data_IF_619330832483
#
_entry.id   IF_619330832483
#
_cell.length_a   1.000
_cell.length_b   1.000
_cell.length_c   1.000
_cell.angle_alpha   90.00
_cell.angle_beta   90.00
_cell.angle_gamma   90.00
#
_symmetry.space_group_name_H-M   'P 1'
#
loop_
_entity.id
_entity.type
_entity.pdbx_description
1 polymer ?
#
# COMPACT_ATOMS: atom_id res chain seq x y z
N UNK A 1 -1.90 7.45 18.87
CA UNK A 1 -2.74 6.58 19.42
C UNK A 1 -2.82 6.96 21.02
N UNK A 2 -3.71 6.95 22.11
CA UNK A 2 -2.98 6.48 23.63
C UNK A 2 -2.80 5.16 24.13
N UNK A 3 -4.55 4.83 23.89
CA UNK A 3 -4.36 3.55 24.11
C UNK A 3 -4.99 2.17 23.00
N UNK A 4 -4.57 2.76 22.02
CA UNK A 4 -4.84 2.12 20.31
C UNK A 4 -5.19 3.13 19.33
N UNK A 5 -5.90 2.21 18.70
CA UNK A 5 -6.41 2.90 17.50
C UNK A 5 -7.88 3.39 17.69
N UNK A 6 -8.53 4.21 17.51
CA UNK A 6 -9.96 4.49 18.02
C UNK A 6 -10.63 5.18 16.62
N UNK A 7 -11.21 4.53 15.83
CA UNK A 7 -12.17 5.04 14.66
C UNK A 7 -12.60 6.08 15.25
N UNK A 8 -13.61 6.03 16.00
CA UNK A 8 -14.66 7.40 16.52
C UNK A 8 -13.96 8.14 16.85
N UNK A 9 -12.48 8.51 17.25
CA UNK A 9 -12.28 9.96 17.72
C UNK A 9 -10.91 10.35 16.94
N UNK A 10 -11.16 10.03 15.25
CA UNK A 10 -9.99 10.54 14.34
C UNK A 10 -10.36 11.70 13.93
N UNK A 11 -9.57 12.56 13.03
CA UNK A 11 -9.58 13.57 12.57
C UNK A 11 -9.29 15.12 12.86
N UNK A 12 -8.77 15.11 14.06
CA UNK A 12 -7.94 16.57 14.15
C UNK A 12 -6.23 15.95 13.95
N UNK A 13 -6.10 14.97 13.77
CA UNK A 13 -4.60 14.61 12.94
C UNK A 13 -4.12 15.11 13.59
N UNK A 14 -3.76 15.59 14.77
CA UNK A 14 -2.58 16.13 15.74
C UNK A 14 -1.89 15.19 16.73
N UNK A 15 -0.18 14.94 16.69
CA UNK A 15 -0.16 14.58 17.34
C UNK A 15 -0.23 14.41 18.65
N UNK A 16 -0.53 13.24 19.64
CA UNK A 16 -0.68 12.72 21.18
C UNK A 16 0.54 12.85 22.27
N UNK A 17 0.30 14.22 22.85
CA UNK A 17 1.63 14.66 23.72
C UNK A 17 1.79 12.93 24.72
N UNK A 18 0.67 12.54 25.08
CA UNK A 18 0.88 11.71 25.75
C UNK A 18 2.28 10.35 25.51
N UNK A 19 1.79 10.24 24.57
CA UNK A 19 2.72 9.22 23.56
C UNK A 19 3.81 10.28 23.09
N UNK A 20 3.95 11.49 22.75
CA UNK A 20 5.05 11.99 22.21
C UNK A 20 5.23 13.19 23.06
N UNK A 21 5.62 13.36 23.96
CA UNK A 21 6.16 14.40 24.83
C UNK A 21 6.99 15.23 24.48
N UNK A 22 7.80 15.11 23.87
CA UNK A 22 8.55 15.94 23.40
C UNK A 22 8.69 16.40 21.94
N UNK A 23 7.42 16.11 21.20
CA UNK A 23 6.68 16.46 20.38
C UNK A 23 7.12 15.08 18.93
N UNK A 24 6.44 14.68 18.05
CA UNK A 24 6.23 13.69 16.65
C UNK A 24 7.56 14.47 16.10
N UNK A 25 8.20 15.62 15.68
CA UNK A 25 9.05 16.07 14.90
C UNK A 25 10.29 15.22 15.20
N UNK A 26 10.71 15.27 16.83
CA UNK A 26 11.87 14.68 17.40
C UNK A 26 11.67 12.98 16.92
N UNK A 27 10.95 12.11 16.71
CA UNK A 27 10.98 10.70 16.25
C UNK A 27 11.33 11.06 14.95
N UNK A 28 10.44 12.01 13.83
CA UNK A 28 10.84 12.08 12.72
C UNK A 28 12.40 12.38 12.24
N UNK A 29 12.96 13.76 13.53
CA UNK A 29 14.12 13.84 12.77
C UNK A 29 15.28 12.51 12.79
N UNK A 30 14.72 12.01 13.90
CA UNK A 30 15.44 11.01 14.30
C UNK A 30 15.52 9.95 13.56
N UNK A 31 14.41 9.27 12.78
CA UNK A 31 14.11 8.49 11.68
C UNK A 31 15.09 9.36 10.31
N UNK A 32 15.44 10.63 10.08
CA UNK A 32 16.34 10.74 8.96
C UNK A 32 17.62 10.87 9.34
N UNK A 33 18.37 10.61 10.72
CA UNK A 33 19.44 10.12 10.79
C UNK A 33 20.02 9.10 10.18
N UNK A 34 19.21 7.76 10.05
CA UNK A 34 19.14 6.54 9.73
C UNK A 34 19.35 6.69 7.92
N UNK A 35 18.80 8.25 7.52
CA UNK A 35 18.88 8.22 5.82
C UNK A 35 17.42 7.74 5.30
N UNK A 36 16.25 7.52 6.16
CA UNK A 36 15.00 7.30 5.94
C UNK A 36 14.10 8.19 5.78
N UNK A 37 12.73 8.25 5.15
CA UNK A 37 11.87 9.14 4.89
C UNK A 37 11.17 9.26 5.98
N UNK A 38 10.45 9.74 7.20
CA UNK A 38 9.85 9.51 7.83
C UNK A 38 7.83 9.40 7.17
N UNK A 39 7.54 8.37 7.60
CA UNK A 39 5.72 8.58 7.08
C UNK A 39 4.84 8.51 8.37
N UNK A 40 3.82 8.85 8.32
CA UNK A 40 2.33 8.42 8.93
C UNK A 40 1.16 7.57 8.48
N UNK A 41 0.10 6.72 8.61
CA UNK A 41 -1.05 6.93 8.19
C UNK A 41 -1.97 7.97 8.18
N UNK A 42 -2.94 8.28 7.40
CA UNK A 42 -4.33 9.13 7.64
C UNK A 42 -5.04 8.66 7.13
N UNK A 43 -6.28 9.40 7.58
CA UNK A 43 -7.83 9.02 6.52
C UNK A 43 -8.14 10.41 6.59
N UNK A 44 -7.99 11.59 5.56
CA UNK A 44 -8.12 12.43 5.87
C UNK A 44 -9.59 12.94 4.98
N UNK A 45 -10.34 11.98 4.15
CA UNK A 45 -11.44 12.03 4.03
C UNK A 45 -12.68 11.39 5.03
N UNK A 46 -12.05 11.56 6.41
CA UNK A 46 -13.45 11.15 7.28
C UNK A 46 -13.17 11.72 8.33
N UNK A 47 -14.03 11.77 9.76
CA UNK A 47 -13.98 12.33 10.82
C UNK A 47 -15.17 11.75 12.22
N UNK A 48 -14.07 11.11 12.98
CA UNK A 48 -14.70 10.04 13.99
C UNK A 48 -16.34 11.04 14.63
N UNK A 49 -16.88 10.48 15.32
CA UNK A 49 -18.57 10.16 15.31
C UNK A 49 -18.12 11.08 16.74
N UNK A 50 -17.06 10.58 17.45
CA UNK A 50 -16.61 11.27 18.61
C UNK A 50 -15.26 12.10 18.73
N UNK A 51 -14.87 12.51 17.75
CA UNK A 51 -13.88 13.89 17.35
C UNK A 51 -14.32 15.19 17.81
N UNK A 52 -13.62 15.83 18.67
CA UNK A 52 -14.04 17.08 19.42
C UNK A 52 -14.41 18.29 18.28
N UNK A 53 -13.82 18.21 16.60
CA UNK A 53 -14.03 19.03 15.90
C UNK A 53 -14.97 18.83 15.11
N UNK A 54 -15.50 17.02 15.24
CA UNK A 54 -16.88 17.40 14.66
C UNK A 54 -18.11 17.63 15.18
N UNK A 55 -18.04 17.82 16.67
CA UNK A 55 -19.15 18.41 17.43
C UNK A 55 -19.32 20.11 17.47
N UNK A 56 -18.77 20.59 16.25
CA UNK A 56 -18.10 22.48 16.12
C UNK A 56 -18.01 22.89 14.89
N UNK A 57 -17.88 21.84 14.11
CA UNK A 57 -17.89 22.32 12.22
C UNK A 57 -19.79 21.98 11.71
N UNK A 58 -19.68 22.77 10.81
CA UNK A 58 -21.50 22.89 10.53
C UNK A 58 -21.69 21.17 9.70
N UNK A 59 -22.76 21.27 9.78
CA UNK A 59 -23.14 19.96 9.09
C UNK A 59 -23.27 19.68 7.42
N UNK A 60 -22.67 20.75 6.82
CA UNK A 60 -22.36 20.83 5.70
C UNK A 60 -20.93 20.53 5.15
N UNK A 61 -20.23 20.43 6.54
CA UNK A 61 -18.52 19.73 6.28
C UNK A 61 -18.71 18.55 5.80
N UNK A 62 -20.24 17.66 6.06
CA UNK A 62 -20.31 16.08 5.82
C UNK A 62 -21.26 15.88 4.65
N UNK A 63 -20.93 14.79 4.05
CA UNK A 63 -22.17 13.99 3.36
C UNK A 63 -23.70 13.80 3.94
N UNK A 64 -24.28 14.02 3.86
CA UNK A 64 -25.73 14.44 4.30
C UNK A 64 -26.81 13.81 3.67
N UNK A 65 -27.84 13.14 4.36
CA UNK A 65 -28.82 12.10 3.95
C UNK A 65 -29.80 12.45 4.63
N UNK A 66 -31.37 12.78 4.12
CA UNK A 66 -32.16 12.58 5.22
C UNK A 66 -32.22 13.44 6.31
N UNK A 67 -30.95 14.41 5.81
CA UNK A 67 -31.04 15.57 7.19
C UNK A 67 -30.06 14.98 8.00
N UNK A 68 -29.15 13.90 7.92
CA UNK A 68 -28.40 13.51 9.17
C UNK A 68 -27.00 13.15 8.31
N UNK A 69 -25.91 13.21 9.18
CA UNK A 69 -24.91 13.29 8.39
C UNK A 69 -24.15 11.34 8.00
N UNK A 70 -23.73 11.52 7.19
CA UNK A 70 -23.43 10.47 6.57
C UNK A 70 -22.21 9.38 7.38
N UNK A 71 -22.79 8.25 8.02
CA UNK A 71 -21.61 7.86 8.76
C UNK A 71 -21.77 6.14 8.32
N UNK A 72 -20.15 5.63 8.72
CA UNK A 72 -20.10 4.83 8.28
C UNK A 72 -18.95 3.86 9.70
N UNK A 73 -18.68 2.49 10.19
CA UNK A 73 -17.95 2.45 11.05
C UNK A 73 -17.11 3.63 11.73
N UNK A 74 -18.06 4.32 12.80
CA UNK A 74 -17.68 4.73 13.49
C UNK A 74 -16.92 6.30 12.89
N UNK A 75 -17.33 6.50 12.02
CA UNK A 75 -16.29 8.01 10.97
C UNK A 75 -18.05 8.54 10.66
N UNK A 76 -17.92 9.87 9.81
CA UNK A 76 -18.36 10.74 9.38
C UNK A 76 -18.10 10.82 8.01
N UNK A 77 -18.34 10.72 6.75
CA UNK A 77 -17.88 11.05 5.62
C UNK A 77 -17.55 12.91 5.17
N UNK A 78 -16.43 13.31 5.30
CA UNK A 78 -16.03 14.76 4.99
C UNK A 78 -16.91 14.45 3.13
N UNK A 79 -17.44 16.07 3.03
CA UNK A 79 -17.64 16.25 1.86
C UNK A 79 -16.48 17.51 1.21
N UNK A 80 -15.19 17.27 0.04
CA UNK A 80 -14.65 17.65 -0.61
C UNK A 80 -15.09 19.19 -1.45
N UNK A 81 -15.93 18.72 -1.89
CA UNK A 81 -17.05 19.86 -2.55
C UNK A 81 -17.27 20.86 -1.89
N UNK A 82 -16.92 21.50 -0.42
CA UNK A 82 -16.84 21.96 0.45
C UNK A 82 -15.65 22.68 0.41
N UNK A 83 -15.39 23.90 0.56
CA UNK A 83 -14.31 24.88 0.57
C UNK A 83 -13.51 24.82 1.95
N UNK A 84 -14.10 24.55 2.69
CA UNK A 84 -14.17 24.49 4.10
C UNK A 84 -13.00 23.20 4.69
N UNK A 85 -13.60 22.45 4.05
CA UNK A 85 -13.14 20.79 4.41
C UNK A 85 -12.09 20.77 3.13
N UNK A 86 -11.67 21.54 2.23
CA UNK A 86 -10.87 21.06 1.73
C UNK A 86 -9.32 22.50 2.33
N UNK A 87 -9.52 23.40 2.49
CA UNK A 87 -8.57 24.11 3.31
C UNK A 87 -8.17 23.58 4.91
N UNK A 88 -9.21 22.83 5.87
CA UNK A 88 -9.12 22.16 6.67
C UNK A 88 -8.07 21.14 6.48
N UNK A 89 -8.61 20.49 5.15
CA UNK A 89 -7.12 18.76 4.81
C UNK A 89 -5.89 19.98 4.42
N UNK A 90 -5.93 20.47 3.86
CA UNK A 90 -4.84 21.26 3.72
C UNK A 90 -3.74 21.77 4.72
N UNK A 91 -4.55 22.07 5.93
CA UNK A 91 -4.14 22.62 6.93
C UNK A 91 -2.99 21.62 7.88
N UNK A 92 -4.13 20.31 7.41
CA UNK A 92 -3.43 18.93 8.04
C UNK A 92 -2.47 18.75 7.60
N UNK A 93 -2.13 18.95 6.18
CA UNK A 93 -0.83 18.26 5.32
C UNK A 93 0.13 19.28 5.61
N UNK A 94 -0.48 20.61 5.63
CA UNK A 94 0.69 21.47 6.03
C UNK A 94 1.71 21.51 7.45
N UNK A 95 0.81 21.07 8.51
CA UNK A 95 1.45 20.96 9.51
C UNK A 95 2.09 19.16 9.27
N UNK A 96 1.50 18.30 8.95
CA UNK A 96 2.61 17.27 8.82
C UNK A 96 3.66 16.93 8.22
N UNK A 97 3.87 17.89 7.01
CA UNK A 97 5.15 18.01 6.34
C UNK A 97 6.24 19.21 7.49
N UNK A 98 5.40 20.67 7.53
CA UNK A 98 6.12 21.93 7.82
C UNK A 98 6.58 21.64 9.32
N UNK A 99 5.69 21.35 10.12
CA UNK A 99 5.64 20.83 11.34
C UNK A 99 6.49 19.86 11.83
N UNK A 100 5.71 18.38 11.81
CA UNK A 100 6.48 17.72 11.79
C UNK A 100 7.28 16.61 11.22
N UNK A 101 7.33 17.20 10.20
CA UNK A 101 8.80 16.75 8.83
C UNK A 101 8.28 15.80 8.14
N UNK A 102 7.64 15.10 8.04
CA UNK A 102 6.64 14.06 7.39
C UNK A 102 7.29 14.19 5.68
N UNK A 103 7.19 12.88 5.14
CA UNK A 103 7.86 12.77 3.35
C UNK A 103 7.09 11.72 3.09
N UNK A 104 6.29 10.99 4.01
CA UNK A 104 5.57 9.63 3.46
C UNK A 104 4.07 9.87 4.41
N UNK A 105 3.31 9.72 3.41
CA UNK A 105 1.43 9.56 3.61
C UNK A 105 1.29 8.25 3.47
N UNK A 106 0.67 7.37 4.20
CA UNK A 106 -0.11 6.29 3.53
C UNK A 106 -1.79 6.74 3.93
N UNK A 107 -2.20 7.28 2.88
CA UNK A 107 -3.87 8.15 2.69
C UNK A 107 -4.59 6.67 2.61
N UNK A 108 -5.39 6.83 3.84
CA UNK A 108 -6.42 5.51 3.52
C UNK A 108 -8.14 5.97 3.14
N UNK A 109 -8.50 5.04 3.26
CA UNK A 109 -9.80 4.93 3.45
C UNK A 109 -10.71 3.98 3.82
N UNK A 110 -11.40 4.19 4.58
CA UNK A 110 -11.93 2.40 4.99
C UNK A 110 -13.70 2.34 5.18
N UNK A 111 -14.24 3.51 4.54
CA UNK A 111 -15.62 3.63 4.94
C UNK A 111 -16.43 3.32 3.81
N UNK A 112 -17.52 3.23 3.88
CA UNK A 112 -18.64 3.23 2.44
C UNK A 112 -19.66 3.99 2.74
N UNK A 113 -19.45 5.52 1.79
CA UNK A 113 -20.55 6.57 1.77
C UNK A 113 -21.70 6.18 1.26
N UNK A 114 -21.81 5.34 0.38
CA UNK A 114 -23.08 4.92 0.13
C UNK A 114 -22.73 5.52 -1.71
N UNK A 115 -24.60 6.11 -1.89
CA UNK A 115 -25.00 6.49 -3.02
C UNK A 115 -24.43 8.35 -2.86
N UNK A 116 -23.84 8.70 -2.13
CA UNK A 116 -23.66 10.18 -1.73
C UNK A 116 -24.13 11.38 -0.73
N UNK A 117 -24.27 12.80 -1.18
CA UNK A 117 -24.74 13.59 -0.39
C UNK A 117 -25.83 14.48 -0.76
N UNK A 118 -26.83 15.08 -0.29
CA UNK A 118 -27.93 15.71 -0.84
C UNK A 118 -27.26 17.32 -0.53
N UNK A 119 -26.43 17.52 -0.48
CA UNK A 119 -25.78 19.12 0.21
C UNK A 119 -25.44 19.50 -1.27
N UNK A 120 -26.20 20.45 -1.69
CA UNK A 120 -25.58 21.75 -2.47
C UNK A 120 -25.96 20.97 -3.72
N UNK A 121 -26.68 20.03 -4.26
CA UNK A 121 -27.05 19.31 -5.62
C UNK A 121 -28.24 19.30 -5.99
N UNK A 122 -28.67 18.63 -7.14
CA UNK A 122 -29.62 18.35 -7.53
C UNK A 122 -29.87 16.64 -7.19
N UNK A 123 -29.10 16.03 -7.35
CA UNK A 123 -28.65 14.35 -6.97
C UNK A 123 -27.95 13.67 -5.71
N UNK A 124 -28.26 13.37 -4.98
CA UNK A 124 -27.01 12.41 -4.26
C UNK A 124 -26.09 11.62 -4.58
N UNK A 125 -26.04 11.13 -6.00
CA UNK A 125 -25.35 10.60 -6.92
C UNK A 125 -24.31 12.18 -7.72
N UNK A 126 -25.33 12.78 -7.99
CA UNK A 126 -24.29 14.46 -8.12
C UNK A 126 -23.34 14.61 -7.09
N UNK A 127 -24.15 14.79 -5.93
CA UNK A 127 -23.06 15.42 -4.60
C UNK A 127 -21.90 14.47 -4.31
N UNK A 128 -21.92 12.96 -4.88
CA UNK A 128 -21.17 12.20 -4.71
C UNK A 128 -19.86 12.50 -5.94
N UNK A 129 -20.31 12.66 -7.13
CA UNK A 129 -19.38 12.62 -8.17
C UNK A 129 -18.52 14.05 -8.07
N UNK A 130 -19.46 15.22 -7.35
CA UNK A 130 -18.73 16.54 -7.06
C UNK A 130 -17.51 16.20 -5.90
N UNK A 131 -17.75 15.32 -5.20
CA UNK A 131 -16.72 15.53 -3.56
C UNK A 131 -15.87 15.07 -4.35
N UNK A 132 -16.04 13.67 -5.28
CA UNK A 132 -14.82 12.90 -5.83
C UNK A 132 -13.85 13.83 -6.99
N UNK A 133 -14.80 14.98 -7.49
CA UNK A 133 -13.57 15.74 -8.46
C UNK A 133 -13.02 16.50 -7.68
N UNK A 134 -13.71 17.65 -6.45
CA UNK A 134 -13.23 18.37 -6.02
C UNK A 134 -11.74 17.62 -4.99
N UNK A 135 -11.80 16.66 -4.84
CA UNK A 135 -10.94 15.35 -4.02
C UNK A 135 -9.94 15.53 -4.85
N UNK A 136 -9.62 14.90 -5.70
CA UNK A 136 -8.74 14.90 -7.17
C UNK A 136 -8.13 16.25 -7.35
N UNK A 137 -8.95 17.17 -7.48
CA UNK A 137 -8.32 18.63 -7.40
C UNK A 137 -7.52 19.00 -6.38
N UNK A 138 -8.12 19.16 -5.03
CA UNK A 138 -7.39 19.00 -4.08
C UNK A 138 -6.18 18.37 -3.93
N UNK A 139 -6.04 17.18 -3.97
CA UNK A 139 -4.96 16.17 -3.92
C UNK A 139 -4.24 16.86 -5.06
N UNK A 140 -4.41 17.10 -6.59
CA UNK A 140 -3.14 17.80 -7.42
C UNK A 140 -2.86 18.77 -6.92
N UNK A 141 -3.18 19.76 -5.79
CA UNK A 141 -2.84 20.96 -5.27
C UNK A 141 -2.01 20.17 -4.31
N UNK A 142 -2.16 19.31 -3.30
CA UNK A 142 -1.22 19.06 -2.72
C UNK A 142 0.14 18.73 -3.18
N UNK A 143 0.20 17.88 -4.18
CA UNK A 143 1.27 17.62 -4.92
C UNK A 143 2.30 18.71 -6.04
N UNK A 144 1.22 19.50 -5.88
CA UNK A 144 1.99 21.19 -6.62
C UNK A 144 2.41 21.75 -5.60
N UNK A 145 2.12 22.13 -4.30
CA UNK A 145 2.74 22.34 -2.85
C UNK A 145 4.07 21.63 -2.61
N UNK A 146 3.93 20.31 -2.43
CA UNK A 146 5.00 19.14 -2.06
C UNK A 146 5.10 17.98 -3.25
N UNK A 147 5.88 18.70 -3.89
CA UNK A 147 6.64 17.51 -4.99
C UNK A 147 7.27 16.32 -4.90
N UNK A 148 7.92 16.81 -3.48
CA UNK A 148 8.66 15.37 -2.73
C UNK A 148 8.04 14.63 -2.29
N UNK A 149 6.78 15.02 -1.55
CA UNK A 149 5.96 14.29 -0.62
C UNK A 149 5.04 12.76 -1.49
N UNK A 150 5.53 11.96 -0.76
CA UNK A 150 5.38 10.79 -1.45
C UNK A 150 4.22 9.63 -0.64
N UNK A 151 3.20 10.08 -1.49
CA UNK A 151 2.00 9.64 -0.49
C UNK A 151 1.27 8.14 -1.54
N UNK A 152 0.88 7.30 -0.79
CA UNK A 152 0.54 5.79 -0.83
C UNK A 152 -0.99 6.21 -0.91
N UNK A 153 -1.63 5.75 -2.03
CA UNK A 153 -3.18 5.17 -1.66
C UNK A 153 -3.55 4.09 -1.13
N UNK A 154 -4.47 4.33 -0.28
CA UNK A 154 -5.00 2.79 0.29
C UNK A 154 -6.38 3.12 0.57
N UNK A 155 -6.77 1.56 0.46
CA UNK A 155 -8.39 1.88 0.98
C UNK A 155 -8.52 0.31 1.40
N UNK A 156 -8.69 -0.22 2.71
CA UNK A 156 -8.50 -1.63 3.04
C UNK A 156 -7.98 -2.37 1.86
N UNK A 157 -6.40 -1.76 1.98
CA UNK A 157 -5.65 -2.29 1.01
C UNK A 157 -5.64 -1.65 -0.77
N UNK A 158 -6.88 -2.73 -1.41
CA UNK A 158 -6.89 -2.05 -2.67
C UNK A 158 -8.08 -1.77 -3.40
N UNK A 159 -8.95 -1.19 -2.45
CA UNK A 159 -10.40 -1.10 -2.80
C UNK A 159 -11.02 0.04 -3.77
N UNK A 160 -9.75 1.02 -3.92
CA UNK A 160 -9.64 1.92 -4.65
C UNK A 160 -8.53 2.31 -5.71
N UNK A 161 -8.39 1.15 -6.31
CA UNK A 161 -7.47 1.28 -7.69
C UNK A 161 -8.18 1.03 -8.59
N UNK A 162 -8.33 2.33 -9.59
CA UNK A 162 -8.42 2.63 -10.02
C UNK A 162 -7.75 4.00 -11.02
N UNK A 163 -8.01 4.23 -12.12
CA UNK A 163 -7.03 5.28 -13.41
C UNK A 163 -7.01 6.76 -12.56
N UNK A 164 -7.83 6.75 -11.78
CA UNK A 164 -7.98 8.77 -11.11
C UNK A 164 -6.76 8.52 -10.03
N UNK A 165 -7.09 7.64 -9.33
CA UNK A 165 -6.22 7.68 -8.19
C UNK A 165 -4.74 7.00 -8.80
N UNK A 166 -4.26 6.11 -9.26
CA UNK A 166 -2.83 5.75 -9.86
C UNK A 166 -2.38 6.54 -10.57
N UNK A 167 -2.68 7.69 -11.44
CA UNK A 167 -2.23 8.84 -12.57
C UNK A 167 -2.14 10.22 -11.03
N UNK A 168 -2.05 9.77 -9.86
CA UNK A 168 -1.69 10.37 -9.10
C UNK A 168 -0.79 10.09 -8.32
N UNK A 169 -1.64 9.27 -7.35
CA UNK A 169 -0.30 8.78 -6.33
C UNK A 169 0.69 7.72 -6.77
N UNK A 170 1.65 7.90 -5.49
CA UNK A 170 3.24 7.95 -5.91
C UNK A 170 3.24 6.05 -6.18
N UNK A 171 2.43 5.82 -4.50
CA UNK A 171 2.09 4.43 -4.32
C UNK A 171 0.79 3.58 -4.77
N UNK A 172 0.48 2.45 -4.47
CA UNK A 172 -0.59 2.25 -4.32
C UNK A 172 -0.70 0.48 -3.29
N UNK A 173 -1.67 0.46 -2.29
CA UNK A 173 -1.49 -0.34 -1.65
C UNK A 173 -2.51 -1.30 -2.53
N UNK A 174 -2.14 -2.61 -2.20
CA UNK A 174 -2.46 -3.83 -2.91
C UNK A 174 -3.72 -4.62 -2.32
N UNK A 175 -3.49 -4.90 -0.82
CA UNK A 175 -4.79 -6.00 0.12
C UNK A 175 -4.12 -5.47 1.48
N UNK A 176 -4.85 -6.34 2.30
CA UNK A 176 -4.36 -6.11 3.53
C UNK A 176 -4.47 -7.53 3.83
N UNK A 177 -4.83 -8.28 2.82
CA UNK A 177 -4.50 -10.00 3.05
C UNK A 177 -3.00 -10.52 4.17
N UNK A 178 -3.38 -11.15 5.15
CA UNK A 178 -2.48 -11.20 6.00
C UNK A 178 -1.99 -12.77 6.25
N UNK A 179 -2.55 -13.55 5.31
CA UNK A 179 -1.83 -15.45 4.95
C UNK A 179 -0.82 -15.31 3.73
N UNK A 180 0.35 -15.36 3.76
CA UNK A 180 1.14 -14.96 2.71
C UNK A 180 0.92 -15.70 1.52
N UNK A 181 0.63 -17.09 1.43
CA UNK A 181 -0.03 -18.30 0.23
C UNK A 181 -0.87 -17.40 -0.21
N UNK A 182 -1.77 -17.08 0.20
CA UNK A 182 -2.86 -16.49 -0.54
C UNK A 182 -2.87 -15.16 -1.17
N UNK A 183 -1.66 -14.66 -0.26
CA UNK A 183 -1.20 -13.30 -0.76
C UNK A 183 0.02 -13.23 -2.18
N UNK A 184 0.22 -14.23 -1.98
CA UNK A 184 0.98 -15.10 -3.87
C UNK A 184 0.18 -14.53 -5.16
N UNK A 185 -1.21 -15.09 -5.14
CA UNK A 185 -1.96 -14.81 -6.07
C UNK A 185 -2.33 -13.29 -6.00
N UNK A 186 -2.19 -12.47 -4.89
CA UNK A 186 -2.52 -11.13 -5.02
C UNK A 186 -1.47 -10.33 -5.53
N UNK A 187 -0.09 -11.08 -4.98
CA UNK A 187 1.23 -10.07 -5.81
C UNK A 187 1.41 -10.82 -7.61
N UNK A 188 0.88 -11.57 -7.86
CA UNK A 188 1.00 -12.43 -9.25
C UNK A 188 0.19 -11.39 -10.04
N UNK A 189 -1.15 -11.21 -9.70
CA UNK A 189 -1.97 -10.99 -10.38
C UNK A 189 -1.83 -8.99 -10.30
N UNK A 190 -1.26 -8.86 -9.17
CA UNK A 190 -1.53 -6.79 -9.15
C UNK A 190 -0.88 -6.27 -10.22
N UNK A 191 0.04 -6.75 -10.99
CA UNK A 191 0.54 -5.87 -12.46
C UNK A 191 -0.42 -5.95 -13.88
N UNK A 192 -1.66 -7.12 -13.50
CA UNK A 192 -2.65 -6.19 -14.30
C UNK A 192 -2.77 -5.00 -14.62
N UNK A 193 -3.00 -4.49 -13.25
CA UNK A 193 -3.64 -2.98 -12.98
C UNK A 193 -2.61 -2.18 -12.72
N UNK A 194 -1.72 -2.57 -12.56
CA UNK A 194 -0.81 -1.45 -11.57
C UNK A 194 0.44 -1.77 -12.16
N UNK A 195 1.31 -0.73 -12.44
CA UNK A 195 3.14 -0.48 -12.33
C UNK A 195 3.61 -1.78 -11.51
N UNK A 196 4.46 -2.27 -11.61
CA UNK A 196 5.09 -3.04 -10.54
C UNK A 196 5.85 -1.86 -9.98
N UNK A 197 6.35 -0.81 -9.88
CA UNK A 197 6.80 -0.07 -9.08
C UNK A 197 6.04 0.73 -8.46
N UNK A 198 4.99 0.73 -8.81
CA UNK A 198 3.59 1.57 -8.02
C UNK A 198 3.12 0.45 -7.61
N UNK A 199 3.16 -0.57 -7.34
CA UNK A 199 2.58 -1.76 -6.47
C UNK A 199 3.15 -2.21 -5.05
N UNK A 200 2.14 -1.56 -3.97
CA UNK A 200 2.97 -1.92 -2.51
C UNK A 200 2.77 -3.60 -2.26
N UNK A 201 3.69 -4.08 -2.00
CA UNK A 201 3.64 -5.79 -1.63
C UNK A 201 3.77 -5.71 -0.39
N UNK A 202 2.85 -6.06 0.59
CA UNK A 202 3.29 -6.69 1.76
C UNK A 202 4.28 -7.82 2.44
N UNK A 203 5.53 -7.85 2.70
CA UNK A 203 6.03 -8.94 3.68
C UNK A 203 6.05 -9.12 4.93
N UNK A 204 5.18 -9.90 5.49
CA UNK A 204 5.21 -10.48 6.81
C UNK A 204 6.06 -11.56 7.44
N UNK A 205 6.77 -11.36 7.63
CA UNK A 205 7.46 -12.27 8.18
C UNK A 205 6.83 -13.11 9.81
N UNK A 206 6.61 -14.39 9.95
CA UNK A 206 6.33 -14.27 11.06
C UNK A 206 7.00 -14.73 12.65
N UNK A 207 6.72 -14.64 13.52
CA UNK A 207 7.17 -14.69 14.43
C UNK A 207 7.84 -16.37 14.77
N UNK A 208 6.12 -17.01 14.32
CA UNK A 208 6.73 -18.87 15.11
C UNK A 208 6.54 -19.11 13.43
N UNK A 209 6.94 -18.72 12.46
CA UNK A 209 7.47 -19.08 10.67
C UNK A 209 9.14 -20.06 11.33
N UNK A 210 8.54 -20.71 9.83
CA UNK A 210 10.45 -21.21 9.66
C UNK A 210 10.93 -20.40 8.54
N UNK A 211 11.67 -21.44 7.91
CA UNK A 211 12.48 -20.86 6.57
C UNK A 211 12.15 -20.41 5.53
N UNK A 212 10.93 -21.55 5.46
CA UNK A 212 10.11 -21.55 3.78
C UNK A 212 9.35 -20.47 4.14
N UNK A 213 8.82 -19.94 5.00
CA UNK A 213 7.87 -18.76 5.57
C UNK A 213 8.32 -17.39 4.95
N UNK A 214 9.51 -16.85 5.45
CA UNK A 214 10.40 -16.09 5.31
C UNK A 214 10.52 -16.03 4.07
N UNK A 215 10.93 -16.88 2.87
CA UNK A 215 11.51 -17.23 1.70
C UNK A 215 10.12 -16.35 1.02
N UNK A 216 8.86 -17.28 1.60
CA UNK A 216 7.78 -17.12 0.10
C UNK A 216 7.28 -15.49 1.04
N UNK A 217 7.34 -15.49 2.24
CA UNK A 217 6.61 -13.87 2.51
C UNK A 217 7.84 -12.81 1.54
N UNK A 218 8.91 -13.11 1.29
CA UNK A 218 9.62 -12.15 0.66
C UNK A 218 9.74 -12.24 -1.16
N UNK A 219 9.66 -13.42 -1.26
CA UNK A 219 9.25 -13.38 -2.67
C UNK A 219 8.21 -12.97 -3.21
N UNK A 220 6.80 -12.84 -2.37
CA UNK A 220 6.19 -12.12 -2.61
C UNK A 220 5.75 -10.82 -3.31
N UNK A 221 7.03 -10.08 -2.80
CA UNK A 221 7.40 -8.47 -2.46
C UNK A 221 8.51 -8.34 -3.84
N UNK A 222 9.23 -9.55 -4.13
CA UNK A 222 10.49 -8.91 -4.69
C UNK A 222 10.45 -8.58 -5.87
N UNK A 223 9.17 -8.51 -6.80
CA UNK A 223 9.02 -8.43 -8.01
C UNK A 223 8.48 -6.83 -8.23
N UNK A 224 8.01 -6.39 -7.12
CA UNK A 224 7.46 -5.43 -7.54
C UNK A 224 7.87 -4.47 -6.41
N UNK A 225 7.09 -3.93 -5.17
CA UNK A 225 7.77 -2.47 -4.32
C UNK A 225 7.23 -3.66 -3.20
N UNK A 226 8.27 -3.83 -2.30
CA UNK A 226 8.53 -4.63 -1.21
C UNK A 226 8.21 -3.34 0.21
N UNK A 227 6.83 -3.08 0.85
CA UNK A 227 6.34 -2.94 2.01
C UNK A 227 7.07 -4.17 3.09
N UNK A 228 7.75 -4.04 3.85
CA UNK A 228 8.13 -4.85 4.83
C UNK A 228 7.84 -4.33 6.14
N UNK A 229 6.69 -5.55 6.55
CA UNK A 229 5.88 -5.13 7.81
C UNK A 229 6.50 -6.85 8.72
N UNK A 230 5.45 -7.36 9.88
CA UNK A 230 5.67 -8.56 10.66
C UNK A 230 6.79 -7.73 11.54
N UNK A 231 6.88 -9.19 12.15
CA UNK A 231 7.43 -9.06 14.45
C UNK A 231 9.12 -9.19 13.30
N UNK A 232 9.75 -8.35 12.68
CA UNK A 232 11.11 -8.76 12.72
C UNK A 232 12.17 -8.20 13.49
N UNK A 233 12.12 -7.84 14.60
CA UNK A 233 12.88 -8.00 16.44
C UNK A 233 12.59 -9.16 16.49
N UNK A 234 11.68 -9.93 16.35
CA UNK A 234 11.58 -11.03 17.00
C UNK A 234 11.60 -12.56 16.36
N UNK A 235 12.29 -12.19 15.21
CA UNK A 235 12.93 -13.09 14.30
C UNK A 235 14.43 -14.03 14.61
N UNK A 236 14.37 -15.05 14.45
CA UNK A 236 15.90 -15.95 14.90
C UNK A 236 17.17 -15.28 14.22
N UNK A 237 18.61 -15.05 13.98
CA UNK A 237 19.42 -14.81 13.08
C UNK A 237 19.27 -15.24 11.93
N UNK A 238 18.98 -16.46 12.31
CA UNK A 238 19.02 -17.21 10.87
C UNK A 238 18.23 -17.18 9.65
N UNK A 239 16.77 -16.57 10.46
CA UNK A 239 15.67 -15.89 9.21
C UNK A 239 15.83 -14.95 9.47
N UNK A 240 16.33 -13.56 10.07
CA UNK A 240 16.72 -12.26 9.85
C UNK A 240 17.81 -12.26 8.82
N UNK A 241 18.72 -13.26 8.51
CA UNK A 241 19.34 -13.35 7.62
C UNK A 241 18.68 -13.08 6.57
N UNK A 242 17.76 -14.03 6.13
CA UNK A 242 17.04 -14.54 4.93
C UNK A 242 16.48 -13.28 4.45
N UNK A 243 16.03 -12.79 5.27
CA UNK A 243 15.15 -11.03 5.14
C UNK A 243 16.57 -10.06 4.18
N UNK A 244 17.27 -10.31 4.61
CA UNK A 244 18.81 -9.26 4.70
C UNK A 244 18.97 -9.83 3.14
N UNK A 245 19.16 -10.99 2.92
CA UNK A 245 20.25 -11.36 1.47
C UNK A 245 18.20 -10.86 0.72
N UNK A 246 17.44 -11.09 0.92
CA UNK A 246 16.54 -10.90 -0.10
C UNK A 246 16.13 -9.71 -0.49
N UNK A 247 16.21 -8.88 0.48
CA UNK A 247 16.57 -7.17 0.68
C UNK A 247 17.77 -6.50 -0.59
N UNK A 248 19.00 -7.43 0.06
CA UNK A 248 20.60 -7.10 -0.89
C UNK A 248 20.00 -7.60 -2.68
N UNK A 249 19.11 -8.99 -2.67
CA UNK A 249 18.65 -9.10 -3.82
C UNK A 249 17.80 -7.97 -4.68
N UNK A 250 17.26 -8.03 -3.74
CA UNK A 250 15.47 -6.44 -4.24
C UNK A 250 16.61 -5.40 -4.87
N UNK A 251 17.41 -4.76 -3.95
CA UNK A 251 18.09 -3.50 -4.73
C UNK A 251 18.96 -3.75 -5.44
N UNK A 252 19.47 -5.16 -5.63
CA UNK A 252 20.13 -5.29 -6.91
C UNK A 252 19.45 -5.06 -8.39
N UNK A 253 17.79 -5.32 -8.20
CA UNK A 253 17.38 -5.68 -9.36
C UNK A 253 16.12 -4.84 -9.45
N UNK A 254 15.62 -3.97 -8.42
CA UNK A 254 14.92 -2.52 -8.43
C UNK A 254 14.23 -1.54 -9.65
N UNK A 255 15.77 -1.29 -10.07
CA UNK A 255 16.34 -0.78 -11.30
C UNK A 255 15.60 -1.04 -12.30
N UNK A 256 15.38 -2.73 -12.88
CA UNK A 256 15.39 -3.34 -13.71
C UNK A 256 13.28 -3.31 -13.81
N UNK A 257 13.04 -3.28 -12.49
CA UNK A 257 11.24 -3.48 -12.66
C UNK A 257 10.84 -2.17 -13.42
N UNK A 258 11.49 -1.17 -12.84
CA UNK A 258 10.96 0.14 -13.67
C UNK A 258 10.65 0.00 -14.87
N UNK A 259 11.22 -0.68 -15.72
CA UNK A 259 11.43 -0.63 -17.00
C UNK A 259 10.93 -1.98 -17.68
N UNK A 260 10.49 -2.90 -16.84
CA UNK A 260 9.78 -4.38 -16.84
C UNK A 260 8.65 -4.43 -17.34
N UNK A 261 8.44 -5.06 -18.19
CA UNK A 261 6.78 -5.79 -18.98
C UNK A 261 6.97 -7.09 -18.00
N UNK A 262 5.40 -6.76 -17.25
CA UNK A 262 5.09 -8.12 -16.40
C UNK A 262 4.73 -9.04 -17.62
N UNK A 263 4.72 -10.51 -16.94
CA UNK A 263 4.05 -11.67 -17.73
C UNK A 263 4.04 -12.75 -16.92
N UNK A 264 2.91 -13.78 -17.73
CA UNK A 264 2.39 -14.83 -16.28
C UNK A 264 3.16 -16.31 -17.41
N UNK A 265 3.62 -16.79 -17.09
CA UNK A 265 3.95 -18.30 -17.36
C UNK A 265 2.92 -18.84 -17.87
N UNK A 266 2.19 -19.11 -16.41
CA UNK A 266 1.17 -19.85 -16.26
C UNK A 266 -0.10 -19.54 -16.20
N UNK A 267 -0.64 -18.25 -16.84
CA UNK A 267 -1.72 -17.52 -16.66
C UNK A 267 -1.90 -16.63 -15.49
N UNK A 268 -2.76 -16.27 -15.26
CA UNK A 268 -2.89 -15.40 -14.17
C UNK A 268 -4.17 -16.75 -12.97
N UNK A 269 -3.03 -16.23 -11.83
CA UNK A 269 -3.58 -17.74 -11.15
C UNK A 269 -4.42 -16.91 -10.01
N UNK A 270 -5.53 -18.01 -10.00
CA UNK A 270 -6.84 -18.52 -8.80
C UNK A 270 -5.65 -18.58 -7.20
N UNK A 271 -6.64 -18.28 -6.15
CA UNK A 271 -5.87 -18.42 -4.51
C UNK A 271 -6.24 -19.81 -4.54
N UNK A 272 -6.77 -20.97 -5.09
CA UNK A 272 -6.11 -22.36 -5.21
C UNK A 272 -5.67 -22.86 -6.32
N UNK A 273 -5.10 -22.39 -6.71
CA UNK A 273 -3.34 -22.63 -7.42
C UNK A 273 -2.40 -23.34 -7.17
N UNK A 274 -1.86 -24.57 -7.29
CA UNK A 274 -0.64 -24.81 -6.63
C UNK A 274 0.68 -24.37 -6.79
N UNK A 275 0.64 -23.59 -8.14
CA UNK A 275 1.82 -22.93 -8.42
C UNK A 275 1.36 -21.62 -9.36
N UNK A 276 1.91 -20.81 -8.61
CA UNK A 276 1.87 -19.17 -9.23
C UNK A 276 2.88 -19.08 -10.09
N UNK A 277 3.19 -18.02 -10.71
CA UNK A 277 4.50 -17.13 -11.44
C UNK A 277 3.78 -15.88 -12.00
N UNK A 278 4.70 -15.03 -11.73
CA UNK A 278 5.10 -13.64 -12.00
C UNK A 278 6.24 -13.44 -12.87
N UNK A 279 6.16 -13.15 -13.89
CA UNK A 279 7.25 -13.02 -15.04
C UNK A 279 8.02 -11.14 -14.99
N UNK A 280 9.18 -10.65 -14.74
CA UNK A 280 8.82 -9.30 -15.53
C UNK A 280 9.85 -9.24 -16.31
N UNK A 281 9.91 -8.22 -17.92
CA UNK A 281 10.76 -8.96 -18.51
C UNK A 281 11.43 -7.45 -18.60
N UNK A 282 12.96 -7.38 -18.61
CA UNK A 282 13.84 -6.05 -18.44
C UNK A 282 15.08 -6.51 -19.58
N UNK A 283 14.40 -5.62 -20.88
CA UNK A 283 15.37 -5.25 -21.85
C UNK A 283 15.67 -6.62 -22.29
N UNK A 284 17.22 -7.65 -22.15
CA UNK A 284 17.38 -8.83 -22.38
C UNK A 284 17.51 -9.69 -21.06
N UNK A 285 16.72 -9.14 -20.27
CA UNK A 285 16.65 -10.39 -18.77
C UNK A 285 15.19 -10.48 -18.60
N UNK A 286 15.13 -11.29 -17.92
CA UNK A 286 13.73 -11.70 -17.38
C UNK A 286 13.93 -12.28 -16.03
N UNK A 287 13.13 -11.50 -15.04
CA UNK A 287 13.08 -12.23 -13.51
C UNK A 287 11.74 -13.20 -13.18
N UNK A 288 11.76 -13.88 -12.27
CA UNK A 288 10.40 -15.06 -12.87
C UNK A 288 10.27 -15.33 -11.08
N UNK A 289 9.13 -14.57 -10.77
CA UNK A 289 8.99 -15.25 -9.39
C UNK A 289 7.80 -16.67 -9.28
N UNK A 290 8.12 -17.68 -8.77
CA UNK A 290 7.65 -18.80 -8.53
C UNK A 290 6.82 -19.20 -7.13
N UNK A 291 5.64 -19.29 -6.97
CA UNK A 291 5.33 -20.09 -5.53
C UNK A 291 4.96 -21.82 -5.92
N UNK A 292 5.13 -22.05 -4.87
CA UNK A 292 4.55 -23.62 -4.82
C UNK A 292 3.63 -23.73 -3.19
N UNK A 293 2.49 -23.51 -3.79
CA UNK A 293 2.02 -24.09 -2.63
C UNK A 293 1.74 -25.31 -1.83
N UNK A 294 0.45 -25.60 -1.50
CA UNK A 294 -0.05 -26.88 -0.73
C UNK A 294 -0.51 -27.83 -2.21
N UNK A 295 0.20 -28.73 -2.49
CA UNK A 295 -0.44 -29.75 -3.64
C UNK A 295 0.10 -30.70 -3.70
N UNK A 296 -0.22 -31.72 -4.84
CA UNK A 296 0.66 -32.93 -4.95
C UNK A 296 1.20 -32.70 -5.72
N UNK A 297 1.69 -31.91 -6.80
CA UNK A 297 2.47 -32.21 -7.81
C UNK A 297 3.90 -31.24 -7.29
N UNK A 298 4.66 -32.39 -7.10
CA UNK A 298 6.33 -32.18 -6.93
C UNK A 298 6.72 -31.06 -7.93
N UNK A 299 6.68 -31.39 -9.35
CA UNK A 299 7.41 -30.83 -10.36
C UNK A 299 6.13 -29.84 -11.27
N UNK A 300 6.88 -28.66 -11.76
CA UNK A 300 5.99 -27.78 -13.03
C UNK A 300 6.79 -27.45 -13.57
N UNK A 301 6.19 -27.48 -15.20
CA UNK A 301 6.75 -26.82 -16.20
C UNK A 301 6.21 -25.47 -17.04
N UNK A 302 7.52 -24.46 -16.48
CA UNK A 302 6.77 -23.29 -16.40
C UNK A 302 7.30 -22.44 -17.75
N UNK A 303 6.94 -22.32 -18.96
CA UNK A 303 6.87 -22.15 -20.50
C UNK A 303 7.63 -20.72 -20.55
N UNK A 304 8.98 -20.28 -20.67
CA UNK A 304 9.63 -19.07 -20.85
C UNK A 304 9.67 -18.73 -21.63
N UNK A 305 8.42 -17.71 -22.34
CA UNK A 305 8.01 -17.33 -23.64
C UNK A 305 9.59 -16.71 -24.30
N UNK A 306 10.30 -15.96 -23.37
CA UNK A 306 11.31 -14.96 -23.87
C UNK A 306 12.46 -15.57 -23.61
N UNK A 307 12.41 -16.83 -23.57
CA UNK A 307 13.93 -17.67 -23.37
C UNK A 307 14.53 -18.43 -24.54
N UNK A 308 15.70 -17.75 -24.72
CA UNK A 308 16.24 -18.15 -26.36
C UNK A 308 16.73 -19.72 -25.95
N UNK A 309 17.21 -20.01 -27.05
CA UNK A 309 17.92 -21.67 -26.68
C UNK A 309 19.53 -21.65 -25.46
N UNK A 310 20.14 -20.60 -25.50
CA UNK A 310 21.34 -20.27 -24.94
C UNK A 310 21.05 -19.51 -23.78
N UNK A 311 19.40 -19.38 -23.31
CA UNK A 311 19.50 -18.71 -22.25
C UNK A 311 20.47 -19.45 -20.66
N UNK A 312 20.59 -18.57 -20.01
CA UNK A 312 21.04 -19.10 -18.40
C UNK A 312 20.19 -19.05 -17.69
N UNK A 313 19.68 -19.55 -16.75
CA UNK A 313 18.94 -19.28 -16.06
C UNK A 313 19.83 -19.62 -14.20
N UNK A 314 19.53 -18.87 -13.10
CA UNK A 314 20.50 -18.57 -11.95
C UNK A 314 18.77 -18.71 -10.92
N UNK A 315 18.72 -18.98 -9.93
CA UNK A 315 18.50 -19.09 -8.42
C UNK A 315 19.13 -17.58 -8.18
N UNK A 316 18.40 -16.70 -7.64
CA UNK A 316 19.06 -15.05 -6.81
C UNK A 316 18.70 -15.42 -5.58
N UNK A 317 17.62 -16.03 -5.18
CA UNK A 317 16.95 -15.53 -4.09
C UNK A 317 16.11 -16.81 -3.55
N UNK A 318 15.79 -17.55 -2.47
CA UNK A 318 17.20 -17.58 -1.61
C UNK A 318 18.66 -18.29 -2.75
N UNK A 319 19.97 -17.79 -2.15
CA UNK A 319 21.22 -18.15 -2.66
C UNK A 319 20.93 -20.17 -2.16
N UNK A 320 20.52 -20.12 -1.09
CA UNK A 320 20.86 -21.60 -0.57
C UNK A 320 20.44 -22.64 -1.32
N UNK A 321 19.12 -22.27 -2.50
CA UNK A 321 18.32 -23.53 -3.51
C UNK A 321 19.18 -23.27 -4.64
N UNK A 322 19.66 -24.02 -4.88
CA UNK A 322 21.08 -24.62 -6.09
C UNK A 322 20.21 -25.81 -6.82
N UNK A 323 19.24 -25.89 -6.90
CA UNK A 323 18.20 -26.97 -7.80
C UNK A 323 17.31 -26.48 -8.56
N UNK A 324 17.56 -25.78 -9.74
CA UNK A 324 16.64 -25.33 -10.87
C UNK A 324 17.69 -26.51 -11.92
N UNK A 325 16.91 -27.68 -12.11
CA UNK A 325 16.94 -28.42 -13.27
C UNK A 325 16.49 -27.51 -15.01
N UNK A 326 17.16 -27.69 -15.53
CA UNK A 326 16.93 -27.17 -16.27
C UNK A 326 16.51 -28.51 -17.65
N UNK A 327 15.22 -29.20 -18.28
CA UNK A 327 15.09 -29.58 -19.03
C UNK A 327 16.12 -29.15 -20.29
N UNK A 328 16.94 -30.50 -20.62
CA UNK A 328 17.91 -30.38 -22.08
C UNK A 328 16.88 -30.10 -23.38
#
# INVERSE_FOLDING_TARGET
>A
YADGFWWDSVGEWQENRRRFPNGLKKVTDEIRKYGMIPGVWLEIEVMGINCEMAKKVPDEWFFMRHGKRVYDRSRYQLDFSNPEVSAYADSVIDRLVKDYGVGYIKMDYNIEPGIGTEINCDSVGEGLMRHEKAYLVWLDGVFARYPELIIENCSSGGMRIDYAMLSRYSIQSTSDQDDYRRYATIAANAPTGLCPEQSAIWSYPLTDGDREEVVFNMVNAMTQRIHQSGHLANLSPERMALVKEALECYKSIRDDIKKSVPFWPLGLSHIGDEWVTLGLKAGNKAYLAVWRRQGSNECCNIPIRYATENAKVSCIYPVSYTHLTLPT
#
